data_IF_453434641069
#
_entry.id   IF_453434641069
#
_cell.length_a   1.000
_cell.length_b   1.000
_cell.length_c   1.000
_cell.angle_alpha   90.00
_cell.angle_beta   90.00
_cell.angle_gamma   90.00
#
_symmetry.space_group_name_H-M   'P 1'
#
loop_
_entity.id
_entity.type
_entity.pdbx_description
1 polymer ?
#
# COMPACT_ATOMS: atom_id res chain seq x y z
N UNK A 1 -27.13 -18.34 5.19
CA UNK A 1 -26.46 -19.26 5.40
C UNK A 1 -24.68 -18.81 5.59
N UNK A 2 -24.00 -19.01 6.43
CA UNK A 2 -22.61 -18.67 6.60
C UNK A 2 -21.91 -19.22 5.81
N UNK A 3 -20.69 -18.40 5.05
CA UNK A 3 -19.83 -18.66 3.56
C UNK A 3 -18.30 -18.62 4.50
N UNK A 4 -17.11 -19.75 4.40
CA UNK A 4 -15.72 -19.37 4.26
C UNK A 4 -15.76 -19.05 3.47
N UNK A 5 -15.09 -17.89 2.52
CA UNK A 5 -14.36 -17.45 1.59
C UNK A 5 -12.74 -17.28 1.70
N UNK A 6 -11.90 -17.83 1.15
CA UNK A 6 -10.43 -17.44 1.20
C UNK A 6 -10.12 -16.00 0.38
N UNK A 7 -9.22 -15.61 0.53
CA UNK A 7 -8.55 -14.22 0.54
C UNK A 7 -7.38 -14.08 0.90
N UNK A 8 -6.60 -12.77 0.31
CA UNK A 8 -5.52 -12.33 0.99
C UNK A 8 -5.48 -11.17 1.35
N UNK A 9 -4.97 -10.74 2.57
CA UNK A 9 -4.87 -9.71 3.20
C UNK A 9 -4.35 -8.62 2.31
N UNK A 10 -4.88 -7.46 2.55
CA UNK A 10 -4.74 -5.97 1.33
C UNK A 10 -4.28 -4.94 1.93
N UNK A 11 -3.21 -5.36 3.38
CA UNK A 11 -3.06 -4.27 4.22
C UNK A 11 -1.32 -3.95 4.13
N UNK A 12 -0.68 -4.83 3.46
CA UNK A 12 0.53 -4.83 2.86
C UNK A 12 1.09 -6.01 2.29
N UNK A 13 2.17 -5.70 1.90
CA UNK A 13 3.36 -6.50 0.69
C UNK A 13 3.45 -7.96 1.29
N UNK A 14 3.08 -8.27 2.73
CA UNK A 14 3.51 -10.02 3.01
C UNK A 14 2.31 -10.83 2.51
N UNK A 15 1.26 -10.58 1.99
CA UNK A 15 0.22 -11.58 1.37
C UNK A 15 -0.39 -12.99 2.09
N UNK A 16 -0.51 -12.15 3.19
CA UNK A 16 -1.37 -13.13 4.77
C UNK A 16 -2.10 -14.18 4.11
N UNK A 17 -2.83 -15.54 3.77
CA UNK A 17 -3.41 -15.68 3.50
C UNK A 17 -4.67 -16.03 4.65
N UNK A 18 -5.74 -15.25 4.22
CA UNK A 18 -6.80 -14.89 5.32
C UNK A 18 -8.43 -15.48 4.68
N UNK A 19 -9.38 -16.60 6.07
CA UNK A 19 -10.15 -16.79 5.35
C UNK A 19 -11.84 -15.39 6.35
N UNK A 20 -12.57 -15.05 4.64
CA UNK A 20 -13.31 -14.28 5.65
C UNK A 20 -14.61 -15.51 6.01
N UNK A 21 -15.30 -15.10 7.42
CA UNK A 21 -16.65 -15.90 7.61
C UNK A 21 -17.43 -14.67 7.01
N UNK A 22 -18.42 -14.90 6.09
CA UNK A 22 -19.13 -14.35 5.63
C UNK A 22 -20.87 -14.64 5.49
N UNK A 23 -21.83 -13.89 6.23
CA UNK A 23 -23.17 -14.45 5.67
C UNK A 23 -23.99 -13.15 5.39
N UNK A 24 -24.76 -12.98 4.62
CA UNK A 24 -26.08 -11.99 4.22
C UNK A 24 -25.10 -10.33 3.08
N UNK A 25 -23.68 -11.17 2.86
CA UNK A 25 -23.00 -10.19 2.02
C UNK A 25 -22.53 -9.25 3.40
N UNK A 26 -22.03 -9.69 4.71
CA UNK A 26 -21.28 -8.86 5.45
C UNK A 26 -20.23 -9.88 6.01
N UNK A 27 -19.12 -9.31 6.10
CA UNK A 27 -17.90 -10.01 7.08
C UNK A 27 -18.02 -9.74 8.03
N UNK A 28 -17.70 -11.24 8.84
CA UNK A 28 -19.02 -11.48 10.22
C UNK A 28 -17.28 -11.56 10.84
N UNK A 29 -15.99 -12.36 10.13
CA UNK A 29 -15.04 -12.05 10.72
C UNK A 29 -13.83 -12.46 9.91
N UNK A 30 -12.47 -12.42 10.07
CA UNK A 30 -11.44 -12.39 9.78
C UNK A 30 -10.16 -13.16 10.40
N UNK A 31 -9.92 -14.35 9.92
CA UNK A 31 -8.88 -15.02 10.42
C UNK A 31 -7.95 -15.79 9.35
N UNK A 32 -6.69 -16.50 9.99
CA UNK A 32 -5.50 -16.78 9.06
C UNK A 32 -5.76 -17.95 9.22
N UNK A 33 -5.99 -18.26 7.72
CA UNK A 33 -5.69 -19.87 7.04
C UNK A 33 -4.50 -21.17 7.90
N UNK A 34 -5.30 -21.56 8.31
CA UNK A 34 -4.03 -22.77 9.26
C UNK A 34 -2.71 -22.77 8.29
N UNK A 35 -3.27 -23.43 7.61
CA UNK A 35 -1.95 -24.13 6.14
C UNK A 35 -1.90 -23.38 5.07
N UNK A 36 -2.27 -22.20 5.90
CA UNK A 36 -1.85 -20.76 4.63
C UNK A 36 -0.11 -20.81 4.44
N UNK A 37 0.31 -20.44 3.11
CA UNK A 37 1.67 -20.31 3.10
C UNK A 37 2.97 -19.33 3.63
N UNK A 38 2.13 -18.00 3.91
CA UNK A 38 2.44 -16.89 4.10
C UNK A 38 2.36 -16.74 5.81
N UNK A 39 0.86 -16.89 6.18
CA UNK A 39 0.35 -16.29 7.40
C UNK A 39 1.04 -17.68 8.67
N UNK A 40 0.76 -18.73 7.66
CA UNK A 40 0.94 -19.56 8.90
C UNK A 40 0.69 -20.23 10.02
N UNK A 41 -1.14 -19.73 9.71
CA UNK A 41 -2.05 -19.39 11.28
C UNK A 41 -2.03 -18.20 11.50
N UNK A 42 -1.11 -17.39 11.51
CA UNK A 42 -0.81 -16.07 11.81
C UNK A 42 -1.39 -15.25 11.23
N UNK A 43 -2.18 -14.13 12.06
CA UNK A 43 -2.43 -13.19 11.52
C UNK A 43 -2.01 -11.68 12.66
N UNK A 44 -1.63 -10.73 12.19
CA UNK A 44 -1.82 -9.26 12.71
C UNK A 44 -3.34 -8.80 13.10
N UNK A 45 -3.18 -7.28 14.12
CA UNK A 45 -4.46 -6.98 14.60
C UNK A 45 -4.58 -6.27 12.83
N UNK A 46 -4.21 -5.80 12.15
CA UNK A 46 -4.47 -4.91 10.96
C UNK A 46 -5.45 -6.20 9.69
N UNK A 47 -4.71 -6.97 9.57
CA UNK A 47 -5.33 -8.20 8.88
C UNK A 47 -6.67 -8.62 9.48
N UNK A 48 -6.67 -9.21 10.94
CA UNK A 48 -7.66 -9.32 11.95
C UNK A 48 -8.45 -8.27 12.02
N UNK A 49 -8.54 -7.32 11.87
CA UNK A 49 -9.77 -5.67 12.63
C UNK A 49 -10.06 -4.92 11.49
N UNK A 50 -8.64 -5.22 10.64
CA UNK A 50 -8.60 -3.60 10.03
C UNK A 50 -9.99 -4.02 8.48
N UNK A 51 -11.11 -4.69 8.83
CA UNK A 51 -12.10 -5.08 7.61
C UNK A 51 -13.45 -4.06 7.76
N UNK A 52 -13.12 -3.86 9.32
CA UNK A 52 -14.45 -3.45 9.96
C UNK A 52 -15.14 -2.01 9.21
N UNK A 53 -14.07 -1.31 8.45
CA UNK A 53 -14.56 -0.22 7.65
C UNK A 53 -15.58 -0.75 6.31
N UNK A 54 -15.71 -1.83 5.65
CA UNK A 54 -16.52 -2.32 4.54
C UNK A 54 -17.81 -2.03 4.90
N UNK A 55 -18.21 -2.53 6.27
CA UNK A 55 -19.65 -2.58 7.18
C UNK A 55 -19.86 -1.32 7.47
N UNK A 56 -18.80 -0.18 7.78
CA UNK A 56 -19.01 0.70 8.77
C UNK A 56 -20.76 1.25 8.12
N UNK A 57 -21.11 2.13 9.62
CA UNK A 57 -22.11 3.15 8.77
C UNK A 57 -22.10 4.71 8.68
N UNK A 58 -20.73 4.21 8.94
CA UNK A 58 -19.59 5.61 8.47
C UNK A 58 -19.04 5.75 6.73
N UNK A 59 -19.22 4.58 6.12
CA UNK A 59 -18.69 4.41 4.75
C UNK A 59 -19.51 5.07 4.03
N UNK A 60 -18.51 6.12 3.22
CA UNK A 60 -19.16 6.62 2.02
C UNK A 60 -19.74 5.88 1.03
N UNK A 61 -20.77 6.11 0.36
CA UNK A 61 -21.83 4.56 -0.01
C UNK A 61 -22.65 5.61 -2.00
N UNK A 62 -22.60 6.49 -1.99
CA UNK A 62 -23.50 7.69 -2.95
C UNK A 62 -21.64 8.66 -3.06
N UNK A 63 -21.83 9.19 -4.25
CA UNK A 63 -20.93 10.27 -4.45
C UNK A 63 -21.21 11.65 -3.75
N UNK A 64 -20.56 12.52 -3.25
CA UNK A 64 -20.54 13.78 -2.49
C UNK A 64 -20.17 14.61 -3.81
N UNK A 65 -21.01 15.60 -3.61
CA UNK A 65 -20.32 17.02 -4.22
C UNK A 65 -20.49 18.11 -3.59
N UNK A 66 -19.50 19.15 -3.24
CA UNK A 66 -19.46 20.27 -2.29
C UNK A 66 -20.78 20.90 -2.64
N UNK A 67 -21.64 21.97 -2.31
CA UNK A 67 -22.55 22.44 -3.22
C UNK A 67 -21.92 24.11 -3.53
N UNK A 68 -21.13 24.34 -2.76
CA UNK A 68 -19.97 25.55 -3.43
C UNK A 68 -19.45 25.42 -4.71
N UNK A 69 -18.95 23.92 -4.99
CA UNK A 69 -18.82 23.51 -6.59
C UNK A 69 -19.97 23.69 -7.63
N UNK A 70 -21.13 23.54 -6.74
CA UNK A 70 -22.76 23.28 -7.61
C UNK A 70 -22.98 24.60 -7.98
N UNK A 71 -22.58 25.75 -7.33
CA UNK A 71 -23.11 27.00 -6.66
C UNK A 71 -22.26 27.99 -8.29
N UNK A 72 -20.82 27.60 -7.54
CA UNK A 72 -19.87 28.82 -8.43
C UNK A 72 -19.67 27.98 -10.21
N UNK A 73 -19.81 26.85 -10.47
CA UNK A 73 -20.02 26.12 -11.84
C UNK A 73 -21.94 25.56 -12.81
N UNK A 74 -22.81 26.60 -11.54
CA UNK A 74 -24.18 25.97 -12.28
C UNK A 74 -24.16 26.82 -13.55
N UNK A 75 -23.99 27.35 -13.71
CA UNK A 75 -23.85 28.71 -15.25
C UNK A 75 -23.35 28.19 -16.17
N UNK A 76 -22.37 27.85 -16.14
CA UNK A 76 -21.51 26.92 -17.42
C UNK A 76 -21.74 25.04 -17.62
N UNK A 77 -22.45 25.17 -16.25
CA UNK A 77 -22.64 23.40 -16.02
C UNK A 77 -23.68 23.05 -17.98
N UNK A 78 -23.89 22.35 -18.43
CA UNK A 78 -24.09 21.38 -19.66
C UNK A 78 -26.22 21.44 -19.18
N UNK A 79 -26.68 22.22 -20.09
CA UNK A 79 -28.34 21.63 -19.60
C UNK A 79 -28.75 20.62 -18.85
N UNK A 80 -28.30 19.83 -19.65
CA UNK A 80 -28.78 18.15 -19.38
C UNK A 80 -28.52 17.80 -17.74
N UNK A 81 -27.03 18.29 -17.24
CA UNK A 81 -26.82 18.39 -16.19
C UNK A 81 -27.16 19.03 -15.14
N UNK A 82 -27.39 20.34 -15.08
CA UNK A 82 -28.48 21.32 -14.62
C UNK A 82 -29.54 20.84 -14.60
N UNK A 83 -30.51 20.48 -15.52
CA UNK A 83 -31.96 19.50 -15.52
C UNK A 83 -31.76 18.35 -14.62
N UNK A 84 -30.42 17.79 -13.73
CA UNK A 84 -30.40 16.68 -13.45
C UNK A 84 -30.17 16.92 -12.00
N UNK A 85 -29.42 17.94 -11.89
CA UNK A 85 -29.15 18.70 -10.15
C UNK A 85 -29.90 18.94 -9.31
N UNK A 86 -31.82 18.54 -9.82
CA UNK A 86 -32.47 18.45 -8.69
C UNK A 86 -32.85 17.17 -7.69
N UNK A 87 -31.72 16.36 -8.46
CA UNK A 87 -32.13 14.70 -8.14
C UNK A 87 -30.74 15.13 -6.70
N UNK A 88 -30.22 15.90 -6.56
CA UNK A 88 -29.23 16.57 -5.20
C UNK A 88 -30.01 16.10 -4.09
N UNK A 89 -29.23 15.44 -3.40
CA UNK A 89 -30.04 15.55 -1.99
C UNK A 89 -29.08 16.13 -0.97
N UNK A 90 -29.60 16.95 -0.18
CA UNK A 90 -29.15 18.17 0.84
C UNK A 90 -28.15 16.91 1.96
N UNK A 91 -27.07 17.01 2.49
CA UNK A 91 -26.22 15.62 3.44
C UNK A 91 -26.22 16.77 4.78
N UNK A 92 -25.44 17.87 4.36
CA UNK A 92 -24.74 18.94 5.93
C UNK A 92 -25.52 20.27 4.77
N UNK A 93 -24.20 21.23 5.27
CA UNK A 93 -24.07 22.59 4.92
C UNK A 93 -23.35 22.57 3.88
N UNK A 94 -22.18 22.28 3.57
CA UNK A 94 -21.55 21.86 3.02
C UNK A 94 -21.66 20.85 1.86
N UNK A 95 -22.28 19.81 1.98
CA UNK A 95 -22.13 18.78 0.56
C UNK A 95 -23.74 18.19 0.32
N UNK A 96 -23.73 18.02 -1.00
CA UNK A 96 -24.78 17.30 -1.74
C UNK A 96 -24.78 15.96 -1.78
N UNK A 97 -25.43 15.25 -1.37
CA UNK A 97 -25.38 13.67 -2.55
C UNK A 97 -25.94 13.50 -3.27
N UNK A 98 -25.42 12.39 -4.44
CA UNK A 98 -25.68 12.33 -5.49
C UNK A 98 -25.31 11.05 -6.07
N UNK A 99 -26.35 10.43 -6.72
CA UNK A 99 -26.03 8.81 -7.83
C UNK A 99 -24.41 9.19 -8.19
N UNK A 100 -24.06 7.35 -8.62
CA UNK A 100 -22.61 8.05 -8.73
C UNK A 100 -22.67 7.88 -10.28
N UNK A 101 -24.01 7.60 -11.30
CA UNK A 101 -23.67 8.29 -12.51
C UNK A 101 -23.77 10.11 -12.55
N UNK A 102 -24.54 10.28 -12.01
CA UNK A 102 -24.65 12.09 -11.82
C UNK A 102 -23.11 12.65 -11.41
N UNK A 103 -22.81 11.79 -10.27
CA UNK A 103 -21.12 12.54 -10.44
C UNK A 103 -20.22 12.17 -10.83
N UNK A 104 -20.55 11.13 -11.31
CA UNK A 104 -19.25 10.80 -12.69
C UNK A 104 -19.22 11.60 -13.88
N UNK A 105 -20.72 11.82 -14.26
CA UNK A 105 -21.25 13.09 -15.13
C UNK A 105 -20.43 14.31 -15.45
N UNK A 106 -20.58 14.18 -13.59
CA UNK A 106 -20.39 16.24 -13.50
C UNK A 106 -18.30 16.03 -13.55
N UNK A 107 -18.23 15.14 -12.99
CA UNK A 107 -16.77 14.78 -12.81
C UNK A 107 -16.37 14.77 -14.46
N UNK A 108 -16.77 13.91 -15.64
CA UNK A 108 -16.20 14.32 -16.82
C UNK A 108 -16.39 15.38 -17.25
N UNK A 109 -17.38 16.30 -16.83
CA UNK A 109 -17.80 17.18 -17.80
C UNK A 109 -16.41 18.62 -17.48
N UNK A 110 -16.45 18.48 -15.84
CA UNK A 110 -15.64 19.36 -15.61
C UNK A 110 -13.77 18.62 -16.13
N UNK A 111 -13.56 17.63 -16.21
CA UNK A 111 -12.21 16.85 -16.40
C UNK A 111 -12.26 17.39 -18.15
N UNK A 112 -13.18 17.26 -18.96
CA UNK A 112 -13.27 17.94 -20.41
C UNK A 112 -12.88 18.86 -20.94
N UNK A 113 -14.12 20.25 -19.79
CA UNK A 113 -13.21 22.12 -19.81
C UNK A 113 -12.21 22.44 -19.23
N UNK A 114 -11.55 21.68 -18.19
CA UNK A 114 -10.19 21.76 -17.96
C UNK A 114 -9.10 21.10 -18.77
N UNK A 115 -9.24 20.14 -19.77
CA UNK A 115 -8.32 20.03 -20.72
C UNK A 115 -8.40 20.73 -21.82
N UNK A 116 -9.63 21.11 -22.19
CA UNK A 116 -10.07 22.12 -23.46
C UNK A 116 -9.18 23.31 -23.15
N UNK A 117 -9.31 23.73 -21.90
CA UNK A 117 -9.04 25.00 -21.14
C UNK A 117 -7.47 25.31 -20.97
N UNK A 118 -6.87 24.36 -20.39
CA UNK A 118 -5.02 24.45 -20.27
C UNK A 118 -4.65 23.32 -20.97
N UNK A 119 -5.09 22.49 -21.98
CA UNK A 119 -4.43 21.71 -22.69
C UNK A 119 -4.01 20.05 -21.34
N UNK A 120 -3.29 19.31 -22.01
CA UNK A 120 -2.99 18.09 -21.69
C UNK A 120 -2.35 18.11 -20.50
N UNK A 121 -1.46 18.86 -20.22
CA UNK A 121 -0.85 18.65 -19.30
C UNK A 121 -1.38 19.38 -17.46
N UNK A 122 -2.97 20.03 -17.58
CA UNK A 122 -3.09 20.25 -16.85
C UNK A 122 -3.34 19.41 -15.88
N UNK A 123 -3.61 17.77 -16.42
CA UNK A 123 -4.49 16.59 -15.55
C UNK A 123 -2.75 15.69 -15.58
N UNK A 124 -2.68 15.37 -14.11
CA UNK A 124 -2.04 14.62 -13.23
C UNK A 124 -2.93 13.25 -12.78
N UNK A 125 -2.55 11.92 -12.41
CA UNK A 125 -3.05 10.88 -11.83
C UNK A 125 -1.72 10.66 -10.98
N UNK A 126 -2.00 9.86 -9.64
CA UNK A 126 -1.27 9.57 -8.76
C UNK A 126 -2.10 8.13 -8.28
N UNK A 127 -1.24 7.08 -8.66
CA UNK A 127 -1.75 5.51 -8.12
C UNK A 127 -1.35 4.91 -6.73
N UNK A 128 -2.47 3.84 -6.22
CA UNK A 128 -1.47 3.66 -5.16
C UNK A 128 -1.59 1.83 -5.31
N UNK A 129 -0.48 1.49 -4.12
CA UNK A 129 -0.52 0.11 -4.45
C UNK A 129 -1.55 -0.68 -3.65
N UNK A 130 -2.83 -0.43 -3.42
CA UNK A 130 -3.37 -1.03 -2.23
C UNK A 130 -4.64 -1.07 -3.26
N UNK A 131 -4.59 -1.41 -4.52
CA UNK A 131 -5.56 -1.61 -5.60
C UNK A 131 -5.84 -2.79 -6.61
N UNK A 132 -6.36 -3.08 -7.42
CA UNK A 132 -5.84 -4.10 -7.98
C UNK A 132 -5.23 -3.67 -9.28
N UNK A 133 -4.71 -4.50 -9.83
CA UNK A 133 -4.39 -4.85 -11.20
C UNK A 133 -4.99 -3.76 -12.16
N UNK A 134 -6.56 -4.18 -12.05
CA UNK A 134 -7.26 -3.60 -13.46
C UNK A 134 -7.64 -2.56 -13.03
N UNK A 135 -7.97 -1.76 -11.91
CA UNK A 135 -7.95 -0.22 -11.12
C UNK A 135 -6.55 0.55 -11.40
N UNK A 136 -5.58 -0.13 -11.89
CA UNK A 136 -4.22 0.23 -11.74
C UNK A 136 -4.30 0.77 -13.48
N UNK A 137 -4.76 -0.51 -14.42
CA UNK A 137 -4.62 -0.16 -15.58
C UNK A 137 -5.33 0.69 -16.14
N UNK A 138 -6.94 0.62 -15.52
CA UNK A 138 -7.72 1.53 -15.74
C UNK A 138 -7.27 2.90 -15.99
N UNK A 139 -6.69 2.75 -14.78
CA UNK A 139 -6.26 4.70 -14.31
C UNK A 139 -5.29 5.13 -15.21
N UNK A 140 -4.29 4.52 -15.77
CA UNK A 140 -3.00 4.50 -16.60
C UNK A 140 -3.69 4.86 -18.26
N UNK A 141 -4.88 3.84 -18.62
CA UNK A 141 -5.56 4.05 -19.74
C UNK A 141 -6.12 5.52 -20.11
N UNK A 142 -7.01 5.63 -18.81
CA UNK A 142 -8.22 6.74 -18.86
C UNK A 142 -7.23 8.24 -18.87
N UNK A 143 -5.82 8.55 -17.63
CA UNK A 143 -5.05 9.02 -17.79
C UNK A 143 -4.58 9.40 -18.99
N UNK A 144 -4.01 8.28 -20.56
CA UNK A 144 -3.23 8.43 -21.60
C UNK A 144 -3.68 8.60 -22.62
N UNK A 145 -4.96 7.58 -23.00
CA UNK A 145 -6.07 8.06 -23.76
C UNK A 145 -6.99 8.79 -23.96
N UNK A 146 -7.58 9.32 -22.74
CA UNK A 146 -8.94 9.85 -22.78
C UNK A 146 -8.13 11.88 -21.93
N UNK A 147 -7.64 11.47 -21.00
CA UNK A 147 -7.06 12.84 -20.56
C UNK A 147 -5.70 13.53 -21.70
N UNK A 148 -5.42 12.19 -22.87
CA UNK A 148 -4.18 12.51 -23.27
C UNK A 148 -3.15 13.19 -22.38
N UNK A 149 -2.54 12.81 -21.07
CA UNK A 149 -1.68 13.49 -20.32
C UNK A 149 -1.06 12.52 -19.74
N UNK A 150 0.84 12.95 -20.12
CA UNK A 150 1.63 11.71 -19.78
C UNK A 150 2.30 11.00 -18.29
N UNK A 151 1.47 12.62 -17.49
CA UNK A 151 1.32 12.43 -16.21
C UNK A 151 0.91 11.66 -15.11
N UNK A 152 1.63 10.36 -15.51
CA UNK A 152 1.10 9.56 -14.08
C UNK A 152 1.80 8.72 -13.60
N UNK A 153 1.86 8.41 -11.99
CA UNK A 153 2.64 7.51 -11.20
C UNK A 153 2.00 6.89 -10.03
N UNK A 154 3.02 6.33 -9.25
CA UNK A 154 2.44 5.19 -8.69
C UNK A 154 2.85 5.27 -6.97
N UNK A 155 2.44 5.56 -5.98
CA UNK A 155 3.38 5.61 -4.75
C UNK A 155 4.76 4.52 -4.36
N UNK A 156 4.80 3.41 -5.24
CA UNK A 156 5.86 3.08 -5.74
C UNK A 156 7.15 3.89 -6.20
N UNK A 157 7.02 5.11 -6.91
CA UNK A 157 8.03 6.01 -7.22
C UNK A 157 9.12 6.27 -6.03
N UNK A 158 8.52 6.74 -4.79
CA UNK A 158 9.29 7.19 -4.06
C UNK A 158 8.88 5.83 -2.14
N UNK A 159 8.23 4.76 -2.55
CA UNK A 159 8.80 3.51 -1.69
C UNK A 159 9.91 2.45 -2.13
N UNK A 160 9.39 2.15 -3.11
CA UNK A 160 10.83 1.39 -3.20
C UNK A 160 11.16 1.24 -5.11
N UNK A 161 10.73 1.89 -5.87
CA UNK A 161 11.48 2.10 -7.05
C UNK A 161 13.05 2.19 -7.16
N UNK A 162 13.39 3.14 -5.86
CA UNK A 162 14.64 2.99 -6.22
C UNK A 162 15.92 1.58 -5.67
N UNK A 163 14.98 0.70 -4.98
CA UNK A 163 15.26 -0.37 -4.40
C UNK A 163 15.03 -1.44 -5.79
N UNK A 164 13.99 -1.58 -6.34
CA UNK A 164 14.02 -2.39 -7.52
C UNK A 164 14.71 -2.19 -8.66
N UNK A 165 15.37 -0.93 -8.85
CA UNK A 165 16.42 -0.44 -9.68
C UNK A 165 17.67 -0.68 -9.00
N UNK A 166 18.00 -0.57 -8.06
CA UNK A 166 18.87 -1.24 -7.17
C UNK A 166 19.61 -3.00 -7.54
N UNK A 167 18.52 -3.33 -7.17
CA UNK A 167 18.32 -5.00 -7.34
C UNK A 167 18.86 -5.17 -8.73
N UNK A 168 17.71 -4.91 -9.44
CA UNK A 168 17.58 -5.28 -11.28
C UNK A 168 19.49 -4.74 -11.58
N UNK A 169 19.86 -3.92 -11.19
CA UNK A 169 21.56 -3.64 -11.48
C UNK A 169 22.18 -4.53 -11.27
N UNK A 170 21.96 -5.22 -9.72
CA UNK A 170 23.27 -5.46 -8.78
C UNK A 170 22.86 -7.21 -9.01
N UNK A 171 21.42 -8.03 -9.10
CA UNK A 171 21.23 -9.04 -9.23
C UNK A 171 20.04 -9.98 -10.48
N UNK A 172 20.30 -8.76 -11.25
CA UNK A 172 19.10 -8.84 -12.26
C UNK A 172 17.93 -8.89 -12.33
N UNK A 173 17.02 -8.75 -10.68
CA UNK A 173 15.92 -8.63 -10.92
C UNK A 173 15.71 -7.93 -9.65
N UNK A 174 14.37 -7.17 -9.93
CA UNK A 174 13.59 -6.17 -8.74
C UNK A 174 12.68 -7.01 -8.28
N UNK A 175 12.99 -8.25 -7.42
CA UNK A 175 12.37 -9.17 -6.71
C UNK A 175 13.07 -9.49 -5.23
N UNK A 176 12.67 -9.92 -4.28
CA UNK A 176 13.17 -10.54 -3.06
C UNK A 176 13.78 -11.99 -3.49
N UNK A 177 14.55 -12.31 -3.26
CA UNK A 177 15.57 -13.66 -3.85
C UNK A 177 15.23 -14.60 -2.95
N UNK A 178 14.48 -14.42 -1.50
CA UNK A 178 14.61 -15.78 -0.68
C UNK A 178 12.75 -15.54 -0.05
N UNK A 179 12.54 -16.69 -0.19
CA UNK A 179 11.27 -17.21 0.59
C UNK A 179 11.24 -16.97 2.37
N UNK A 180 10.17 -16.70 2.70
CA UNK A 180 10.28 -16.34 4.05
C UNK A 180 10.73 -17.34 5.26
N UNK A 181 10.70 -18.50 4.22
CA UNK A 181 11.04 -19.92 5.26
C UNK A 181 12.62 -19.52 5.22
N UNK A 182 13.52 -18.96 4.96
CA UNK A 182 14.71 -18.88 4.45
C UNK A 182 15.07 -18.20 6.09
N UNK A 183 14.43 -17.51 6.67
CA UNK A 183 14.47 -16.62 8.00
C UNK A 183 15.22 -17.56 8.96
N UNK A 184 14.00 -19.13 8.98
CA UNK A 184 14.61 -20.33 10.02
C UNK A 184 15.89 -20.40 9.39
N UNK A 185 16.58 -20.65 8.67
CA UNK A 185 17.60 -20.93 7.91
C UNK A 185 19.03 -20.28 8.15
N UNK A 186 18.91 -19.14 7.98
CA UNK A 186 19.84 -18.45 8.41
C UNK A 186 21.14 -18.12 9.43
N UNK A 187 21.87 -18.39 9.35
CA UNK A 187 22.87 -17.73 10.64
C UNK A 187 22.82 -16.33 11.29
N UNK A 188 22.16 -15.84 10.02
CA UNK A 188 22.41 -14.03 10.28
C UNK A 188 21.85 -13.36 9.75
N UNK A 189 20.91 -12.38 10.55
CA UNK A 189 19.91 -11.23 9.61
C UNK A 189 20.21 -10.05 10.22
N UNK A 190 20.47 -9.10 8.77
CA UNK A 190 20.89 -7.79 8.87
C UNK A 190 19.58 -7.07 8.66
N UNK A 191 18.89 -6.24 9.28
CA UNK A 191 17.99 -5.20 9.38
C UNK A 191 17.89 -4.11 9.50
N UNK A 192 18.18 -3.01 8.22
CA UNK A 192 18.19 -1.31 8.37
C UNK A 192 17.59 -0.84 7.42
N UNK A 193 16.89 0.14 8.34
CA UNK A 193 16.04 1.36 7.93
C UNK A 193 14.27 0.51 7.65
N UNK A 194 14.53 -0.43 8.43
CA UNK A 194 12.89 -1.19 8.42
C UNK A 194 12.23 -1.57 9.81
N UNK A 195 10.95 -0.78 10.40
CA UNK A 195 10.30 -0.87 11.48
C UNK A 195 9.39 -1.94 11.18
N UNK A 196 10.05 -3.15 10.84
CA UNK A 196 9.20 -4.52 10.40
C UNK A 196 8.02 -4.98 11.24
N UNK A 197 8.06 -5.01 12.86
CA UNK A 197 7.18 -5.39 13.69
C UNK A 197 5.79 -4.25 13.32
N UNK A 198 5.94 -3.46 12.70
CA UNK A 198 4.88 -2.46 12.25
C UNK A 198 4.55 -2.71 11.08
N UNK A 199 5.57 -2.52 9.91
CA UNK A 199 5.10 -2.54 9.03
C UNK A 199 4.71 -4.05 8.15
N UNK A 200 5.73 -4.90 8.33
CA UNK A 200 5.14 -6.26 8.17
C UNK A 200 5.41 -7.47 9.49
N UNK A 201 4.38 -7.34 10.17
CA UNK A 201 4.51 -8.27 11.44
C UNK A 201 4.50 -9.42 11.52
N UNK A 202 4.20 -10.20 10.56
CA UNK A 202 4.18 -11.66 10.31
C UNK A 202 5.55 -11.96 9.68
N UNK A 203 6.50 -11.05 9.29
CA UNK A 203 7.76 -11.16 8.89
C UNK A 203 8.54 -10.97 10.12
N UNK A 204 8.04 -10.34 10.88
CA UNK A 204 8.73 -9.56 12.07
C UNK A 204 8.89 -10.94 13.27
N UNK A 205 7.84 -11.69 13.36
CA UNK A 205 7.50 -12.78 13.52
C UNK A 205 8.49 -13.84 13.83
N UNK A 206 8.80 -14.16 12.53
CA UNK A 206 9.64 -15.36 12.14
C UNK A 206 10.78 -15.22 12.56
N UNK A 207 11.27 -13.10 11.97
CA UNK A 207 13.14 -12.94 12.57
C UNK A 207 12.55 -13.13 14.31
N UNK A 208 11.71 -12.39 15.25
CA UNK A 208 11.99 -13.14 16.56
C UNK A 208 12.28 -14.27 16.82
N UNK A 209 11.01 -14.99 16.51
CA UNK A 209 11.33 -16.52 16.68
C UNK A 209 12.59 -17.31 16.69
N UNK A 210 13.20 -16.86 15.21
CA UNK A 210 14.33 -17.40 15.08
C UNK A 210 15.80 -16.19 15.93
N UNK A 211 15.48 -15.67 16.41
CA UNK A 211 16.48 -14.88 17.31
C UNK A 211 16.12 -15.34 18.49
N UNK A 212 15.09 -15.57 18.89
CA UNK A 212 15.23 -16.42 20.42
C UNK A 212 15.40 -17.70 20.70
N UNK A 213 15.13 -18.36 19.66
CA UNK A 213 15.47 -19.52 19.59
C UNK A 213 17.10 -20.10 19.17
N UNK A 214 18.01 -18.31 18.78
CA UNK A 214 19.13 -18.59 18.85
C UNK A 214 19.92 -19.25 17.17
N UNK A 215 19.00 -19.73 16.51
CA UNK A 215 19.48 -20.23 15.49
C UNK A 215 19.94 -19.10 14.43
N UNK A 216 19.66 -17.50 14.46
CA UNK A 216 20.37 -16.71 13.77
C UNK A 216 20.53 -15.39 14.78
N UNK A 217 21.73 -14.62 14.53
CA UNK A 217 21.52 -13.67 14.81
C UNK A 217 21.24 -12.57 14.16
N UNK A 218 20.87 -11.44 14.82
CA UNK A 218 19.79 -10.58 14.38
C UNK A 218 20.62 -9.00 14.97
N UNK A 219 21.00 -8.05 14.11
CA UNK A 219 21.38 -7.11 13.89
C UNK A 219 20.26 -6.29 13.25
N UNK A 220 20.06 -4.97 14.06
CA UNK A 220 19.15 -4.06 14.22
C UNK A 220 19.53 -2.68 13.75
N UNK A 221 19.26 -2.16 12.27
CA UNK A 221 19.93 -0.76 12.24
C UNK A 221 19.34 0.15 11.92
N UNK A 222 18.71 0.94 12.47
CA UNK A 222 17.63 2.53 12.54
C UNK A 222 17.86 3.66 13.36
N UNK A 223 17.38 4.90 12.12
CA UNK A 223 17.17 6.02 12.75
C UNK A 223 16.88 6.25 14.16
N UNK A 224 16.23 5.06 14.83
CA UNK A 224 15.75 4.90 16.48
C UNK A 224 15.63 4.07 16.81
N UNK A 225 15.61 3.73 18.20
CA UNK A 225 15.12 2.32 18.89
C UNK A 225 13.71 1.98 18.43
N UNK A 226 13.30 0.77 17.48
CA UNK A 226 12.38 0.59 17.32
C UNK A 226 11.98 -0.90 18.22
N UNK A 227 10.87 -1.63 18.14
CA UNK A 227 10.61 -2.74 18.99
C UNK A 227 11.22 -3.79 18.31
N UNK A 228 11.68 -4.24 17.28
CA UNK A 228 12.33 -5.06 16.69
C UNK A 228 13.87 -5.29 17.20
N UNK A 229 14.31 -4.24 17.60
CA UNK A 229 15.60 -3.88 18.42
C UNK A 229 15.55 -5.04 20.17
N UNK A 230 14.66 -5.25 20.64
CA UNK A 230 14.18 -5.73 21.97
C UNK A 230 14.66 -6.69 21.78
N UNK A 231 14.58 -7.57 20.53
CA UNK A 231 14.72 -8.97 20.09
C UNK A 231 16.57 -9.42 19.57
N UNK A 232 16.95 -8.04 18.88
CA UNK A 232 18.01 -8.43 18.11
C UNK A 232 19.18 -8.45 19.25
N UNK A 233 20.58 -9.36 18.88
CA UNK A 233 21.53 -8.91 19.17
C UNK A 233 22.48 -8.15 19.69
N UNK A 234 22.21 -7.06 18.40
CA UNK A 234 23.07 -5.88 18.34
C UNK A 234 21.63 -4.63 17.75
N UNK A 235 21.40 -3.81 18.51
CA UNK A 235 20.81 -2.91 17.55
C UNK A 235 21.84 -1.68 17.60
N UNK A 236 21.78 -0.79 17.10
CA UNK A 236 22.62 0.37 15.86
C UNK A 236 21.76 1.45 15.77
N UNK A 237 21.86 2.50 16.29
CA UNK A 237 20.70 4.05 15.89
C UNK A 237 22.66 4.50 14.58
N UNK A 238 21.74 4.57 13.56
CA UNK A 238 22.45 5.37 12.90
C UNK A 238 21.63 6.61 12.54
N UNK A 239 22.29 7.69 12.31
CA UNK A 239 22.05 9.16 12.15
C UNK A 239 21.51 9.22 10.69
N UNK A 240 20.44 9.84 10.27
CA UNK A 240 19.59 10.23 9.11
C UNK A 240 20.74 9.82 7.94
N UNK A 241 20.28 9.39 6.76
CA UNK A 241 21.28 9.44 5.57
C UNK A 241 22.56 8.54 5.78
N UNK A 242 22.63 8.18 6.95
CA UNK A 242 23.70 7.19 7.29
C UNK A 242 23.57 5.84 6.54
N UNK A 243 23.14 5.22 6.16
CA UNK A 243 22.76 3.77 5.63
C UNK A 243 23.24 3.02 4.80
N UNK A 244 23.78 4.18 3.29
CA UNK A 244 24.72 3.81 2.05
C UNK A 244 26.42 3.96 3.10
N UNK A 245 26.40 4.91 3.97
CA UNK A 245 28.29 5.13 4.30
C UNK A 245 27.94 4.09 5.58
N UNK A 246 27.15 3.24 6.02
CA UNK A 246 26.96 2.47 7.00
C UNK A 246 27.20 1.14 5.89
N UNK A 247 26.85 0.76 5.21
CA UNK A 247 26.87 -0.15 4.28
C UNK A 247 28.33 -0.55 3.79
N UNK A 248 28.89 0.68 2.93
CA UNK A 248 29.95 0.70 2.18
C UNK A 248 31.04 0.72 3.60
N UNK A 249 31.01 0.99 4.61
CA UNK A 249 32.10 0.69 5.96
C UNK A 249 31.92 -0.74 5.57
N UNK A 250 30.80 -1.21 5.96
CA UNK A 250 30.53 -2.95 6.42
C UNK A 250 31.17 -3.25 4.80
N UNK A 251 31.42 -3.62 3.96
CA UNK A 251 32.12 -3.93 2.82
C UNK A 251 33.70 -3.23 3.01
N UNK A 252 33.76 -2.22 3.21
CA UNK A 252 35.24 -2.06 3.43
C UNK A 252 36.00 -2.88 4.49
N UNK A 253 35.83 -2.94 5.30
CA UNK A 253 35.43 -4.00 6.34
C UNK A 253 36.14 -5.38 5.81
N UNK A 254 34.92 -5.91 5.38
CA UNK A 254 34.88 -7.39 4.39
C UNK A 254 36.32 -7.27 3.59
N UNK A 255 36.51 -6.45 2.95
CA UNK A 255 37.59 -6.51 1.47
C UNK A 255 38.57 -6.58 2.03
N UNK A 256 39.16 -5.46 3.12
CA UNK A 256 40.27 -5.15 3.95
C UNK A 256 40.61 -6.02 4.81
N UNK A 257 39.71 -7.01 5.32
CA UNK A 257 40.39 -7.75 6.45
C UNK A 257 40.39 -9.42 5.73
N UNK A 258 39.75 -9.63 4.09
CA UNK A 258 39.87 -10.32 3.61
C UNK A 258 38.65 -11.65 3.97
N UNK A 259 37.65 -11.15 4.98
CA UNK A 259 36.68 -11.74 5.12
C UNK A 259 35.79 -12.26 4.29
N UNK A 260 36.21 -12.80 2.50
CA UNK A 260 34.74 -13.19 1.85
C UNK A 260 35.92 -14.37 1.22
N UNK A 261 35.06 -15.06 0.59
CA UNK A 261 35.22 -16.53 0.08
C UNK A 261 35.74 -15.87 -1.27
N UNK A 262 37.25 -16.12 -1.90
CA UNK A 262 37.08 -15.59 -3.31
C UNK A 262 36.61 -16.48 -4.19
#
# INVERSE_FOLDING_TARGET
MIHDIGSVCTYCGVGCDITAQVENNKILKIYAQSDGYVSQGKLCIKGKLGFDFVDSPLRIRNTRIKKSFIETNFESMPRELKARSNTLVSLDEDWFEATHEFGTSVAAWKLSEIKSTYGRHSFCATGGARTSCESGFLLQKFTRETMDSPNIDNCARVCHAPSLNGMAATIGEGAATNPYDDIYKTEFMLVIGSNTTEAHPIVANRMIEASRNKTAELVVCDVRNIQLGKFATKQVVLPYEANLLFLNAIAYVILKEFLYNP
#
